data_IF_789736857034
#
_entry.id   IF_789736857034
#
_cell.length_a   1.000
_cell.length_b   1.000
_cell.length_c   1.000
_cell.angle_alpha   90.00
_cell.angle_beta   90.00
_cell.angle_gamma   90.00
#
_symmetry.space_group_name_H-M   'P 1'
#
loop_
_entity.id
_entity.type
_entity.pdbx_description
1 polymer ?
#
# COMPACT_ATOMS: atom_id res chain seq x y z
N UNK A 1 -9.09 7.64 -7.95
CA UNK A 1 -7.66 6.81 -7.08
C UNK A 1 -7.98 6.70 -5.86
N UNK A 2 -7.75 5.78 -5.34
CA UNK A 2 -8.15 5.03 -4.13
C UNK A 2 -7.13 4.32 -3.74
N UNK A 3 -6.12 4.10 -2.44
CA UNK A 3 -5.39 3.90 -1.81
C UNK A 3 -6.11 3.56 -0.32
N UNK A 4 -5.33 1.97 0.43
CA UNK A 4 -6.15 1.21 1.34
C UNK A 4 -4.65 0.34 2.26
N UNK A 5 -4.93 0.63 3.24
CA UNK A 5 -4.05 -0.30 3.93
C UNK A 5 -4.53 -1.66 4.19
N UNK A 6 -4.22 -2.43 3.48
CA UNK A 6 -4.47 -3.92 3.66
C UNK A 6 -4.36 -4.81 5.13
N UNK A 7 -2.69 -4.86 5.60
CA UNK A 7 -2.66 -4.64 6.39
C UNK A 7 -1.01 -3.81 6.97
N UNK A 8 -1.02 -3.98 8.38
CA UNK A 8 0.21 -3.41 9.42
C UNK A 8 0.84 -4.80 9.70
N UNK A 9 1.96 -4.98 10.08
CA UNK A 9 2.45 -5.70 10.97
C UNK A 9 4.20 -5.29 11.61
N UNK A 10 3.53 -5.01 12.94
CA UNK A 10 4.77 -4.75 13.62
C UNK A 10 5.61 -5.95 13.55
N UNK A 11 7.20 -5.22 13.33
CA UNK A 11 8.60 -6.23 12.87
C UNK A 11 8.92 -6.22 14.57
N UNK A 12 10.19 -7.32 14.48
CA UNK A 12 10.79 -7.81 15.89
C UNK A 12 11.91 -6.26 16.22
N UNK A 13 12.14 -6.07 15.06
CA UNK A 13 13.35 -4.79 14.64
C UNK A 13 12.63 -3.29 15.13
N UNK A 14 11.67 -3.53 15.78
CA UNK A 14 10.89 -2.29 15.90
C UNK A 14 10.45 -1.72 15.21
N UNK A 15 10.44 -1.78 13.73
CA UNK A 15 9.96 -1.24 12.50
C UNK A 15 8.68 -1.89 12.37
N UNK A 16 7.56 -1.16 11.45
CA UNK A 16 6.77 -1.46 10.49
C UNK A 16 6.30 -1.89 9.34
N UNK A 17 5.89 -2.63 9.08
CA UNK A 17 5.55 -3.03 7.47
C UNK A 17 4.15 -2.70 7.63
N UNK A 18 4.13 -2.15 6.18
CA UNK A 18 2.25 -1.79 5.48
C UNK A 18 2.16 -2.71 4.50
N UNK A 19 1.10 -3.54 4.08
CA UNK A 19 1.11 -3.90 2.42
C UNK A 19 -0.22 -2.81 2.17
N UNK A 20 -0.25 -1.81 0.78
CA UNK A 20 -0.89 -1.18 1.15
C UNK A 20 -1.65 -1.27 -0.67
N UNK A 21 -2.50 -1.58 -1.09
CA UNK A 21 -3.09 -1.21 -2.22
C UNK A 21 -3.45 -0.41 -2.95
N UNK A 22 -3.58 -0.01 -4.03
CA UNK A 22 -3.44 1.04 -5.04
C UNK A 22 -4.51 0.92 -6.12
N UNK A 23 -5.46 0.95 -6.13
CA UNK A 23 -5.99 1.74 -7.65
C UNK A 23 -5.88 2.93 -8.06
N UNK A 24 -5.97 2.18 -9.43
CA UNK A 24 -5.91 3.80 -10.64
C UNK A 24 -7.24 3.79 -11.64
N UNK A 25 -8.45 4.62 -11.27
CA UNK A 25 -9.21 4.67 -12.63
C UNK A 25 -8.83 5.72 -13.13
N UNK A 26 -9.55 5.39 -14.81
CA UNK A 26 -8.91 6.69 -15.78
C UNK A 26 -11.06 7.14 -16.00
N UNK A 27 -11.03 8.45 -15.89
CA UNK A 27 -12.76 8.63 -16.71
C UNK A 27 -13.26 7.92 -17.69
N UNK A 28 -13.85 7.22 -18.21
CA UNK A 28 -14.34 7.02 -19.38
C UNK A 28 -13.70 6.12 -19.54
N UNK A 29 -13.09 5.11 -18.95
CA UNK A 29 -12.71 3.29 -19.02
C UNK A 29 -13.44 2.69 -18.18
N UNK A 30 -14.16 1.24 -18.56
CA UNK A 30 -14.54 0.43 -18.16
C UNK A 30 -13.74 -0.22 -17.00
N UNK A 31 -12.14 -0.41 -17.09
CA UNK A 31 -11.52 -0.96 -16.32
C UNK A 31 -10.59 -0.14 -15.94
N UNK A 32 -10.10 -0.57 -14.27
CA UNK A 32 -8.95 0.24 -14.12
C UNK A 32 -7.66 -0.08 -14.64
N UNK A 33 -7.06 1.12 -14.69
CA UNK A 33 -6.12 1.87 -15.59
C UNK A 33 -4.92 1.50 -14.86
N UNK A 34 -4.74 0.99 -13.50
CA UNK A 34 -3.50 -0.07 -12.64
C UNK A 34 -4.03 -0.47 -11.25
N UNK A 35 -4.26 -1.41 -11.13
CA UNK A 35 -3.99 -2.25 -9.94
C UNK A 35 -2.97 -2.68 -9.21
N UNK A 36 -2.62 -2.36 -8.11
CA UNK A 36 -1.11 -2.57 -7.71
C UNK A 36 -0.90 -2.96 -5.56
N UNK A 37 0.14 -3.15 -5.70
CA UNK A 37 0.27 -3.59 -4.56
C UNK A 37 1.64 -3.28 -4.18
N UNK A 38 1.94 -2.17 -2.92
CA UNK A 38 2.87 -1.65 -2.64
C UNK A 38 3.13 -2.11 -1.04
N UNK A 39 4.64 -2.38 -0.71
CA UNK A 39 5.23 -2.83 0.39
C UNK A 39 5.69 -1.69 0.68
N UNK A 40 5.45 -1.07 2.14
CA UNK A 40 6.60 -0.29 2.84
C UNK A 40 6.87 -0.65 4.10
N UNK A 41 8.20 -0.67 4.37
CA UNK A 41 8.85 -0.89 5.31
C UNK A 41 9.32 0.10 6.37
N UNK A 42 8.93 0.78 6.89
CA UNK A 42 8.96 1.83 8.53
C UNK A 42 10.35 1.47 9.21
N UNK A 43 11.49 1.69 9.16
CA UNK A 43 12.81 1.51 10.42
C UNK A 43 12.52 2.17 11.41
N UNK A 44 12.56 2.07 12.80
CA UNK A 44 12.95 2.91 13.91
C UNK A 44 13.90 3.47 13.94
N UNK A 45 13.98 4.84 14.09
CA UNK A 45 14.96 5.90 14.44
C UNK A 45 15.45 6.00 15.55
N UNK A 46 17.14 6.38 15.74
CA UNK A 46 17.68 5.70 17.14
C UNK A 46 17.43 6.11 18.20
#
# INVERSE_FOLDING_TARGET
>A
MAAAIESTRQREDGGVQYTVSVRVDIEGQDRPAMIGQTVYLVYPTP
#
